data_IF_066689565108
#
_entry.id   IF_066689565108
#
_cell.length_a   1.000
_cell.length_b   1.000
_cell.length_c   1.000
_cell.angle_alpha   90.00
_cell.angle_beta   90.00
_cell.angle_gamma   90.00
#
_symmetry.space_group_name_H-M   'P 1'
#
loop_
_entity.id
_entity.type
_entity.pdbx_description
1 polymer ?
#
# COMPACT_ATOMS: atom_id res chain seq x y z
N UNK A 1 25.98 -20.93 -1.35
CA UNK A 1 26.08 -19.72 0.06
C UNK A 1 24.13 -19.57 -0.40
N UNK A 2 23.43 -20.09 0.58
CA UNK A 2 22.23 -19.92 0.81
C UNK A 2 21.40 -19.11 0.64
N UNK A 3 20.40 -18.97 0.15
CA UNK A 3 18.83 -17.79 -0.41
C UNK A 3 18.31 -17.39 0.58
N UNK A 4 18.82 -18.18 2.16
CA UNK A 4 17.34 -18.58 2.93
C UNK A 4 17.15 -16.96 4.00
N UNK A 5 18.36 -16.27 3.79
CA UNK A 5 18.01 -15.08 4.19
C UNK A 5 17.88 -13.70 4.47
N UNK A 6 17.99 -13.55 3.56
CA UNK A 6 17.80 -12.39 2.64
C UNK A 6 16.84 -11.59 2.59
N UNK A 7 16.74 -10.63 3.40
CA UNK A 7 15.15 -9.64 3.36
C UNK A 7 15.28 -9.08 2.03
N UNK A 8 13.88 -8.91 1.49
CA UNK A 8 13.21 -8.97 0.10
C UNK A 8 13.74 -6.76 0.13
N UNK A 9 13.82 -6.41 -0.84
CA UNK A 9 13.77 -5.20 -1.49
C UNK A 9 12.27 -4.63 -0.60
N UNK A 10 12.77 -3.41 0.26
CA UNK A 10 11.14 -2.94 0.51
C UNK A 10 10.88 -1.69 -0.21
N UNK A 11 9.65 -1.44 -0.94
CA UNK A 11 8.99 -0.69 -1.76
C UNK A 11 7.96 0.06 -0.33
N UNK A 12 8.17 1.25 -0.97
CA UNK A 12 6.93 2.26 0.89
C UNK A 12 6.26 3.05 -0.46
N UNK A 13 5.56 2.95 -0.92
CA UNK A 13 4.50 3.80 -2.14
C UNK A 13 3.31 4.84 -1.58
N UNK A 14 3.46 6.31 -1.17
CA UNK A 14 2.76 7.22 -0.73
C UNK A 14 1.37 7.20 -0.91
N UNK A 15 0.68 7.96 -0.70
CA UNK A 15 -0.71 8.61 -0.70
C UNK A 15 -0.94 9.98 -1.34
N UNK A 16 -1.90 10.28 -1.39
CA UNK A 16 -2.23 11.66 -2.25
C UNK A 16 -1.81 12.77 -2.08
N UNK A 17 -1.52 13.87 -2.37
CA UNK A 17 -0.74 15.25 -2.57
C UNK A 17 0.26 14.84 -1.30
N UNK A 18 1.08 13.59 -1.05
CA UNK A 18 2.24 12.87 -0.46
C UNK A 18 3.48 12.87 -1.45
N UNK A 19 4.63 12.75 -0.82
CA UNK A 19 5.72 11.74 -1.52
C UNK A 19 6.52 11.10 -0.51
N UNK A 20 7.02 10.35 -1.01
CA UNK A 20 8.28 9.11 -0.65
C UNK A 20 8.75 9.71 1.30
N UNK A 21 8.96 11.20 1.30
CA UNK A 21 9.34 11.58 2.45
C UNK A 21 8.62 11.24 3.71
N UNK A 22 7.40 11.23 2.70
CA UNK A 22 6.29 11.21 4.13
C UNK A 22 6.34 9.55 5.01
N UNK A 23 7.09 9.19 4.73
CA UNK A 23 7.64 7.84 4.93
C UNK A 23 9.18 7.49 6.16
N UNK A 24 9.59 8.82 6.11
CA UNK A 24 11.07 8.88 6.72
C UNK A 24 11.14 8.43 7.77
N UNK A 25 10.56 8.58 9.33
CA UNK A 25 10.41 7.78 10.60
C UNK A 25 10.14 6.18 10.34
N UNK A 26 9.18 5.74 9.69
CA UNK A 26 9.18 4.38 9.13
C UNK A 26 9.89 3.77 8.23
N UNK A 27 10.88 4.18 7.63
CA UNK A 27 11.97 4.11 6.42
C UNK A 27 13.07 4.12 7.36
N UNK A 28 13.84 4.84 7.92
CA UNK A 28 14.64 4.61 8.77
C UNK A 28 14.51 3.62 10.48
N UNK A 29 13.35 3.77 10.91
CA UNK A 29 12.91 2.33 11.50
C UNK A 29 12.97 0.95 10.73
N UNK A 30 13.21 0.99 9.73
CA UNK A 30 12.63 -0.54 8.93
C UNK A 30 14.52 -0.97 8.85
N UNK A 31 15.30 0.36 8.25
CA UNK A 31 16.32 -0.15 7.94
C UNK A 31 17.27 0.02 9.47
N UNK A 32 16.95 0.49 10.39
CA UNK A 32 17.48 -0.10 11.32
C UNK A 32 17.18 -1.18 11.53
N UNK A 33 16.15 -2.18 11.80
CA UNK A 33 16.14 -3.56 11.45
C UNK A 33 16.39 -4.60 10.25
N UNK A 34 17.19 -3.92 9.56
CA UNK A 34 18.00 -4.33 8.13
C UNK A 34 17.42 -4.50 7.47
N UNK A 35 15.95 -3.91 7.04
CA UNK A 35 15.50 -4.07 5.06
C UNK A 35 16.12 -2.65 4.61
N UNK A 36 16.30 -2.97 3.15
CA UNK A 36 16.87 -2.04 2.11
C UNK A 36 15.27 -1.40 1.70
N UNK A 37 14.95 -0.33 2.03
CA UNK A 37 13.96 0.23 1.89
C UNK A 37 14.13 1.49 0.99
N UNK A 38 13.44 1.48 -0.15
CA UNK A 38 12.84 2.36 -1.32
C UNK A 38 11.97 3.00 -1.10
N UNK A 39 11.63 4.25 -1.34
CA UNK A 39 10.38 5.87 -1.59
C UNK A 39 10.22 6.05 -3.12
N UNK A 40 9.30 5.45 -3.50
CA UNK A 40 9.16 6.10 -5.20
C UNK A 40 8.27 7.42 -4.71
N UNK A 41 8.69 8.61 -5.33
CA UNK A 41 7.77 9.53 -5.90
C UNK A 41 6.86 9.23 -6.71
N UNK A 42 5.28 9.20 -6.83
CA UNK A 42 4.13 8.64 -8.11
C UNK A 42 3.91 9.93 -8.13
N UNK A 43 4.45 10.70 -9.81
CA UNK A 43 4.41 12.47 -10.00
C UNK A 43 2.82 12.01 -11.13
N UNK A 44 2.07 13.17 -11.43
CA UNK A 44 1.97 13.82 -10.37
C UNK A 44 1.06 12.60 -9.54
N UNK A 45 1.09 13.24 -7.83
CA UNK A 45 0.68 12.79 -6.85
C UNK A 45 -0.85 13.38 -6.28
N UNK A 46 -1.31 14.24 -6.93
CA UNK A 46 -2.83 14.68 -6.56
C UNK A 46 -3.94 14.43 -7.37
N UNK A 47 -3.81 13.19 -7.68
CA UNK A 47 -4.66 12.46 -8.37
C UNK A 47 -5.48 12.94 -9.80
N UNK A 48 -4.88 14.09 -10.32
CA UNK A 48 -4.79 14.44 -11.63
C UNK A 48 -4.60 13.47 -13.28
N UNK A 49 -4.13 12.26 -12.35
CA UNK A 49 -4.11 11.19 -13.15
C UNK A 49 -4.69 10.11 -12.72
N UNK A 50 -4.96 9.02 -13.28
CA UNK A 50 -5.52 7.82 -12.91
C UNK A 50 -4.44 7.07 -12.18
N UNK A 51 -5.44 6.05 -11.11
CA UNK A 51 -3.90 5.35 -10.40
C UNK A 51 -3.88 4.16 -11.38
N UNK A 52 -3.66 3.52 -11.80
CA UNK A 52 -3.68 2.88 -13.05
C UNK A 52 -2.47 3.66 -13.78
N UNK A 53 -2.17 4.44 -14.59
CA UNK A 53 -0.97 5.26 -14.65
C UNK A 53 -0.21 5.55 -13.22
N UNK A 54 -0.58 5.89 -12.06
CA UNK A 54 0.97 5.99 -10.80
C UNK A 54 1.03 4.35 -10.77
N UNK A 55 0.28 3.02 -11.01
CA UNK A 55 0.67 1.97 -10.74
C UNK A 55 2.06 1.36 -12.28
N UNK A 56 1.79 2.36 -13.45
CA UNK A 56 2.85 2.05 -14.26
C UNK A 56 4.40 2.71 -13.68
N UNK A 57 4.03 3.42 -13.35
CA UNK A 57 5.21 4.14 -12.82
C UNK A 57 6.02 3.20 -11.08
N UNK A 58 4.78 2.90 -10.82
CA UNK A 58 5.40 1.84 -9.68
C UNK A 58 5.85 0.91 -10.67
N UNK A 59 5.69 0.21 -11.08
CA UNK A 59 5.76 -0.81 -11.52
C UNK A 59 7.27 -0.96 -12.67
N UNK A 60 7.30 0.01 -13.32
CA UNK A 60 8.68 0.56 -14.04
C UNK A 60 9.85 1.31 -12.64
N UNK A 61 9.25 1.50 -11.61
CA UNK A 61 10.37 1.63 -10.76
C UNK A 61 10.85 0.51 -9.85
N UNK A 62 9.99 -0.69 -9.83
CA UNK A 62 10.47 -2.04 -9.25
C UNK A 62 11.12 -2.53 -10.66
N UNK A 63 10.83 -2.55 -11.63
CA UNK A 63 11.39 -2.96 -12.81
C UNK A 63 12.84 -2.50 -12.35
N UNK A 64 13.40 -1.41 -11.81
CA UNK A 64 14.77 -0.79 -11.98
C UNK A 64 15.41 -1.44 -10.66
N UNK A 65 15.18 -1.33 -9.72
CA UNK A 65 15.06 -1.90 -8.29
C UNK A 65 15.02 -3.42 -7.75
N UNK A 66 14.60 -4.32 -8.62
CA UNK A 66 14.24 -5.53 -8.13
C UNK A 66 14.79 -6.82 -8.90
N UNK A 67 15.75 -6.47 -9.77
CA UNK A 67 16.53 -7.01 -11.08
C UNK A 67 16.03 -8.55 -10.68
N UNK A 68 14.66 -8.38 -10.88
CA UNK A 68 13.80 -9.67 -11.23
C UNK A 68 13.56 -10.33 -9.97
N UNK A 69 14.34 -9.87 -8.39
CA UNK A 69 13.88 -10.67 -7.19
C UNK A 69 12.76 -10.45 -6.83
N UNK A 70 12.16 -10.92 -5.79
CA UNK A 70 11.14 -10.85 -4.91
C UNK A 70 10.74 -9.48 -4.05
N UNK A 71 9.91 -9.45 -4.05
CA UNK A 71 9.85 -7.32 -3.10
C UNK A 71 8.50 -7.16 -2.21
N UNK A 72 9.02 -6.69 -1.52
CA UNK A 72 7.90 -6.36 -0.59
C UNK A 72 7.22 -4.79 -0.23
N UNK A 73 6.45 -4.58 -0.20
CA UNK A 73 5.50 -3.61 -0.23
C UNK A 73 4.74 -2.92 0.86
N UNK A 74 4.91 -1.84 1.12
CA UNK A 74 4.05 -1.22 2.53
C UNK A 74 3.50 0.50 1.71
N UNK A 75 2.48 0.55 1.76
CA UNK A 75 1.58 1.35 1.05
C UNK A 75 0.52 1.78 2.09
N UNK A 76 0.56 3.14 2.05
CA UNK A 76 -0.45 4.16 2.51
C UNK A 76 -1.41 4.79 1.57
N UNK A 77 -2.48 4.96 2.05
CA UNK A 77 -3.75 5.25 1.84
C UNK A 77 -4.13 5.04 0.46
N UNK A 78 -4.15 6.18 -0.64
CA UNK A 78 -4.15 6.21 -1.95
C UNK A 78 -3.04 4.98 -2.43
N UNK A 79 -2.22 5.06 -2.36
CA UNK A 79 -0.64 4.36 -2.56
C UNK A 79 -0.71 2.77 -2.80
N UNK A 80 -1.94 2.39 -1.74
CA UNK A 80 -2.63 0.69 -1.51
C UNK A 80 -3.23 0.11 -2.60
N UNK A 81 -3.81 1.34 -2.92
CA UNK A 81 -4.69 1.09 -4.54
C UNK A 81 -3.78 0.87 -5.86
N UNK A 82 -2.62 1.84 -5.65
CA UNK A 82 -2.01 1.92 -6.88
C UNK A 82 -1.34 0.49 -6.92
N UNK A 83 -0.78 -0.16 -5.78
CA UNK A 83 -0.45 -1.23 -5.35
C UNK A 83 -0.67 -2.21 -5.86
N UNK A 84 -2.28 -1.94 -5.34
CA UNK A 84 -3.01 -3.21 -5.57
C UNK A 84 -3.47 -3.49 -7.37
N UNK A 85 -3.60 -2.50 -7.98
CA UNK A 85 -3.51 -2.39 -9.73
C UNK A 85 -2.21 -2.76 -10.32
N UNK A 86 -0.96 -2.47 -9.73
CA UNK A 86 0.26 -2.86 -9.91
C UNK A 86 0.26 -4.63 -10.16
N UNK A 87 -0.15 -5.15 -9.02
CA UNK A 87 -0.13 -6.78 -8.32
C UNK A 87 -1.26 -7.39 -8.78
N UNK A 88 -2.50 -6.88 -9.32
CA UNK A 88 -3.44 -7.44 -9.78
C UNK A 88 -3.97 -7.62 -11.74
N UNK A 89 -3.27 -6.12 -12.12
CA UNK A 89 -3.25 -6.06 -13.37
C UNK A 89 -2.24 -6.14 -14.33
N UNK A 90 -0.68 -5.81 -13.19
CA UNK A 90 0.04 -5.54 -13.90
C UNK A 90 1.35 -6.63 -13.68
N UNK A 91 0.79 -7.46 -13.27
CA UNK A 91 1.92 -8.99 -13.28
C UNK A 91 2.34 -9.14 -11.97
N UNK A 92 2.84 -8.26 -11.01
CA UNK A 92 2.96 -7.95 -9.59
C UNK A 92 2.91 -9.30 -8.83
N UNK A 93 1.63 -9.78 -8.72
CA UNK A 93 1.51 -10.84 -8.08
C UNK A 93 2.29 -12.10 -7.89
N UNK A 94 3.22 -12.39 -8.87
CA UNK A 94 4.25 -12.90 -9.38
C UNK A 94 5.41 -12.60 -8.87
N UNK A 95 5.66 -11.97 -8.33
CA UNK A 95 6.73 -10.97 -7.83
C UNK A 95 7.24 -10.03 -6.18
N UNK A 96 5.79 -9.71 -5.83
CA UNK A 96 5.47 -9.50 -4.08
C UNK A 96 5.27 -10.45 -3.74
N UNK A 97 5.67 -10.34 -2.25
CA UNK A 97 5.64 -11.61 -1.53
C UNK A 97 4.75 -11.62 -0.26
N UNK A 98 5.23 -10.01 0.44
CA UNK A 98 3.89 -9.57 1.48
C UNK A 98 3.81 -7.95 0.58
N UNK A 99 2.65 -8.09 0.71
CA UNK A 99 1.79 -6.62 0.66
C UNK A 99 1.19 -6.01 1.78
N UNK A 100 1.56 -4.95 2.62
CA UNK A 100 0.84 -4.34 3.93
C UNK A 100 0.41 -2.89 3.18
N UNK A 101 -1.02 -2.92 3.71
CA UNK A 101 -1.56 -1.58 3.60
C UNK A 101 -1.96 -1.15 4.63
N UNK A 102 -1.61 0.29 5.00
CA UNK A 102 -1.69 1.40 6.01
C UNK A 102 -2.82 2.73 5.46
N UNK A 103 -4.11 2.51 6.28
CA UNK A 103 -5.19 3.48 6.12
C UNK A 103 -5.75 3.68 4.47
N UNK A 104 -5.45 2.14 3.70
CA UNK A 104 -5.51 2.68 2.44
C UNK A 104 -7.67 2.19 2.11
N UNK A 105 -7.64 2.81 1.18
CA UNK A 105 -9.45 2.62 0.59
C UNK A 105 -9.61 1.47 -0.16
N UNK A 106 -9.65 0.11 0.26
CA UNK A 106 -9.82 -1.05 -0.96
C UNK A 106 -10.79 -0.84 -1.48
N UNK A 107 -12.70 -0.44 -0.63
CA UNK A 107 -13.38 -0.12 -0.74
C UNK A 107 -14.26 1.13 -1.40
N UNK A 108 -13.21 2.36 -1.55
CA UNK A 108 -13.01 3.60 -1.59
C UNK A 108 -13.55 4.47 -0.53
N UNK A 109 -13.41 5.56 -0.60
CA UNK A 109 -13.69 6.90 0.38
C UNK A 109 -14.79 7.96 0.18
N UNK A 110 -15.96 8.02 0.41
CA UNK A 110 -17.08 9.72 0.24
C UNK A 110 -15.94 10.72 0.38
N UNK A 111 -15.10 10.70 0.86
CA UNK A 111 -14.16 11.77 1.05
C UNK A 111 -13.78 12.39 -0.53
N UNK A 112 -13.30 11.30 -1.52
CA UNK A 112 -12.92 11.48 -2.89
C UNK A 112 -14.01 11.85 -3.79
N UNK A 113 -15.24 12.18 -3.35
CA UNK A 113 -16.24 13.35 -4.57
C UNK A 113 -16.00 14.47 -3.76
N UNK A 114 -15.06 14.59 -3.28
CA UNK A 114 -14.65 16.08 -3.01
C UNK A 114 -13.51 16.91 -4.05
N UNK A 115 -13.21 15.84 -5.00
CA UNK A 115 -12.67 16.10 -6.09
C UNK A 115 -13.23 15.60 -7.39
N UNK A 116 -13.21 16.19 -8.52
CA UNK A 116 -13.14 15.32 -9.84
C UNK A 116 -12.49 14.40 -10.95
N UNK A 117 -10.75 14.98 -10.19
CA UNK A 117 -9.38 14.38 -10.61
C UNK A 117 -9.67 13.07 -11.17
N UNK A 118 -9.09 12.36 -12.00
CA UNK A 118 -9.44 11.23 -12.43
C UNK A 118 -9.27 10.07 -11.36
N UNK A 119 -7.72 10.56 -10.62
CA UNK A 119 -7.11 9.54 -9.31
C UNK A 119 -8.38 9.54 -8.26
N UNK A 120 -8.77 10.46 -7.74
CA UNK A 120 -9.96 10.87 -7.00
C UNK A 120 -11.23 10.00 -7.45
N UNK A 121 -11.54 10.18 -8.76
CA UNK A 121 -13.06 9.29 -9.00
C UNK A 121 -12.88 8.01 -8.77
N UNK A 122 -11.70 7.47 -9.19
CA UNK A 122 -11.36 5.87 -9.15
C UNK A 122 -11.24 5.32 -7.59
N UNK A 123 -11.48 6.37 -6.53
CA UNK A 123 -10.99 6.26 -5.35
C UNK A 123 -12.50 6.10 -4.04
N UNK A 124 -13.96 6.52 -5.40
CA UNK A 124 -14.87 6.79 -4.86
C UNK A 124 -15.43 5.20 -4.65
N UNK A 125 -16.08 5.21 -3.84
CA UNK A 125 -17.23 3.70 -3.21
C UNK A 125 -18.09 3.72 -4.57
N UNK A 126 -17.80 2.24 -5.07
CA UNK A 126 -18.86 1.61 -5.83
C UNK A 126 -18.23 2.66 -7.24
N UNK A 127 -17.46 2.92 -7.74
CA UNK A 127 -16.32 3.25 -9.06
C UNK A 127 -15.99 1.56 -9.65
N UNK A 128 -15.82 1.82 -10.76
CA UNK A 128 -16.15 0.69 -11.54
C UNK A 128 -14.22 0.26 -11.75
N UNK A 129 -13.78 0.89 -11.21
CA UNK A 129 -11.76 0.87 -10.91
C UNK A 129 -12.00 -0.03 -10.09
N UNK A 130 -12.50 0.46 -8.60
CA UNK A 130 -12.46 -0.33 -7.79
C UNK A 130 -13.22 -1.45 -7.87
N UNK A 131 -14.46 -1.60 -8.06
CA UNK A 131 -15.28 -2.66 -8.90
C UNK A 131 -14.44 -3.66 -9.38
N UNK A 132 -13.95 -3.32 -10.23
CA UNK A 132 -12.83 -4.55 -10.81
C UNK A 132 -12.00 -5.04 -10.12
N UNK A 133 -10.53 -4.33 -9.40
CA UNK A 133 -9.91 -4.56 -8.13
C UNK A 133 -10.62 -5.30 -7.33
N UNK A 134 -11.74 -5.36 -6.82
CA UNK A 134 -12.49 -5.81 -5.76
C UNK A 134 -13.21 -7.68 -6.46
N UNK A 135 -12.97 -7.17 -7.94
CA UNK A 135 -14.03 -8.45 -8.18
C UNK A 135 -12.91 -10.29 -8.43
N UNK A 136 -11.72 -9.48 -8.26
CA UNK A 136 -10.54 -10.91 -8.27
C UNK A 136 -9.46 -10.48 -6.85
N UNK A 137 -10.21 -9.68 -5.91
CA UNK A 137 -8.68 -9.62 -4.52
C UNK A 137 -8.62 -10.61 -3.91
N UNK A 138 -9.36 -11.90 -3.90
CA UNK A 138 -8.93 -12.97 -3.51
C UNK A 138 -7.90 -13.64 -4.57
N UNK A 139 -7.17 -13.14 -5.12
CA UNK A 139 -5.99 -13.51 -5.53
C UNK A 139 -4.49 -13.02 -4.85
N UNK A 140 -4.81 -11.55 -4.04
CA UNK A 140 -3.70 -11.37 -3.21
C UNK A 140 -3.71 -11.93 -1.58
N UNK A 141 -4.57 -13.17 -1.50
CA UNK A 141 -4.14 -14.38 -0.82
C UNK A 141 -2.82 -15.29 -0.88
N UNK A 142 -2.29 -15.58 -2.31
CA UNK A 142 -1.21 -15.98 -2.46
C UNK A 142 0.01 -15.14 -2.23
N UNK A 143 -0.36 -13.74 -1.44
CA UNK A 143 0.74 -13.01 -0.85
C UNK A 143 0.38 -13.02 0.70
N UNK A 144 1.47 -12.60 1.54
CA UNK A 144 1.05 -12.37 2.61
C UNK A 144 0.44 -10.77 3.23
N UNK A 145 -1.08 -10.54 2.48
CA UNK A 145 -1.48 -9.65 2.66
C UNK A 145 -1.98 -8.87 4.50
N UNK A 146 -1.78 -8.09 4.38
CA UNK A 146 -1.96 -7.20 5.83
C UNK A 146 -2.85 -5.75 5.67
N UNK A 147 -3.71 -5.52 6.58
CA UNK A 147 -4.33 -4.36 6.03
C UNK A 147 -4.56 -3.81 7.59
N UNK A 148 -3.42 -2.58 8.03
CA UNK A 148 -3.94 -1.45 9.11
C UNK A 148 -4.47 -0.47 9.06
N UNK A 149 -5.16 0.05 9.54
CA UNK A 149 -6.20 1.26 9.82
C UNK A 149 -7.01 1.41 10.99
N UNK A 150 -7.09 2.65 11.13
CA UNK A 150 -7.60 3.47 12.17
C UNK A 150 -8.83 3.23 12.22
N UNK A 151 -10.03 3.10 13.19
CA UNK A 151 -11.24 3.49 13.10
C UNK A 151 -11.88 5.56 12.97
N UNK A 152 -10.79 6.26 13.23
CA UNK A 152 -10.86 7.28 13.70
C UNK A 152 -10.84 8.19 12.25
N UNK A 153 -9.98 7.47 11.40
CA UNK A 153 -10.15 8.39 10.17
C UNK A 153 -11.03 8.85 9.60
N UNK A 154 -10.71 10.05 9.18
CA UNK A 154 -11.40 10.97 8.86
C UNK A 154 -11.05 11.32 7.13
N UNK A 155 -10.34 10.75 6.66
CA UNK A 155 -9.88 10.63 4.97
C UNK A 155 -10.57 9.34 4.59
N UNK A 156 -10.58 8.29 5.55
CA UNK A 156 -11.42 7.23 4.75
C UNK A 156 -12.60 7.27 5.23
N UNK A 157 -13.81 7.78 4.61
CA UNK A 157 -15.02 7.32 5.25
C UNK A 157 -15.95 6.79 4.63
N UNK A 158 -16.01 5.56 4.99
CA UNK A 158 -16.34 5.10 6.36
C UNK A 158 -14.56 4.13 6.54
N UNK A 159 -14.17 4.17 7.70
CA UNK A 159 -12.88 3.54 8.09
C UNK A 159 -12.63 2.16 8.06
N UNK A 160 -13.86 1.68 8.04
CA UNK A 160 -13.98 0.06 7.86
C UNK A 160 -13.39 -0.16 5.96
N UNK A 161 -13.52 1.31 5.13
CA UNK A 161 -13.62 0.59 3.83
C UNK A 161 -11.65 0.43 3.33
N UNK A 162 -11.01 0.59 4.83
CA UNK A 162 -9.55 -0.52 4.54
C UNK A 162 -9.47 -1.82 4.65
N UNK A 163 -10.83 -2.72 5.06
CA UNK A 163 -11.17 -3.75 5.31
C UNK A 163 -11.06 -4.99 4.16
N UNK A 164 -10.57 -5.89 4.00
CA UNK A 164 -10.36 -6.71 3.38
C UNK A 164 -11.36 -8.13 3.68
N UNK A 165 -12.01 -9.16 2.92
CA UNK A 165 -12.26 -10.37 3.32
C UNK A 165 -11.51 -11.68 3.61
N UNK A 166 -10.33 -11.03 3.56
CA UNK A 166 -8.46 -12.02 3.81
C UNK A 166 -7.43 -11.23 4.27
N UNK A 167 -6.48 -12.06 4.36
CA UNK A 167 -5.23 -11.56 5.12
C UNK A 167 -5.64 -11.40 6.17
N UNK A 168 -4.38 -10.45 7.03
CA UNK A 168 -4.30 -10.18 8.46
C UNK A 168 -4.85 -8.66 8.82
N UNK A 169 -5.77 -8.65 9.52
CA UNK A 169 -6.55 -7.46 9.98
C UNK A 169 -5.49 -6.75 11.25
N UNK A 170 -5.02 -6.00 11.00
CA UNK A 170 -4.84 -4.38 12.82
C UNK A 170 -5.64 -3.33 12.17
N UNK A 171 -5.99 -3.47 13.60
CA UNK A 171 -6.73 -2.05 14.35
C UNK A 171 -5.77 -0.86 15.14
N UNK A 172 -4.99 0.22 14.53
CA UNK A 172 -4.44 0.72 15.29
C UNK A 172 -5.17 2.29 15.64
N UNK A 173 -5.28 2.32 17.02
CA UNK A 173 -6.22 3.59 17.10
C UNK A 173 -5.17 5.17 17.04
N UNK A 174 -4.78 5.37 15.83
CA UNK A 174 -3.63 6.75 15.37
C UNK A 174 -4.91 7.69 15.11
N UNK A 175 -4.89 8.99 15.80
CA UNK A 175 -5.89 9.94 15.62
C UNK A 175 -6.06 10.52 14.57
N UNK A 176 -5.10 10.37 13.22
CA UNK A 176 -5.35 11.39 12.10
C UNK A 176 -4.62 10.18 11.25
N UNK A 177 -5.41 10.16 9.93
CA UNK A 177 -4.67 9.84 8.80
C UNK A 177 -3.63 9.31 8.38
N UNK A 178 -2.14 10.61 8.58
CA UNK A 178 -1.64 10.51 8.68
C UNK A 178 -0.71 10.70 9.38
N UNK A 179 -0.61 10.28 10.76
CA UNK A 179 -0.08 10.06 11.85
C UNK A 179 -0.13 8.38 12.19
N UNK A 180 -0.58 7.52 10.86
CA UNK A 180 -0.80 5.75 10.75
C UNK A 180 1.02 5.95 10.76
N UNK A 181 1.60 6.53 10.22
CA UNK A 181 2.94 6.46 9.32
C UNK A 181 3.92 6.72 10.36
N UNK A 182 3.60 7.23 11.21
CA UNK A 182 4.52 7.69 12.75
C UNK A 182 4.09 7.23 13.72
N UNK A 183 3.02 6.30 13.85
CA UNK A 183 2.68 5.75 15.03
C UNK A 183 3.38 4.79 15.44
N UNK A 184 4.38 4.67 16.26
CA UNK A 184 5.19 3.41 16.75
C UNK A 184 4.31 2.07 16.92
N UNK A 185 2.83 1.93 17.21
CA UNK A 185 2.16 0.93 16.76
C UNK A 185 2.09 -0.07 15.41
N UNK A 186 2.29 1.38 14.44
CA UNK A 186 1.66 0.68 13.56
C UNK A 186 3.09 0.31 12.61
N UNK A 187 4.24 1.31 13.02
CA UNK A 187 5.40 0.72 12.40
C UNK A 187 5.63 -0.59 12.84
N UNK A 188 5.72 -1.07 14.24
CA UNK A 188 5.66 -2.09 14.87
C UNK A 188 4.91 -3.32 13.92
N UNK A 189 3.51 -3.04 14.05
CA UNK A 189 2.84 -4.06 13.40
C UNK A 189 3.10 -4.07 11.83
N UNK A 190 4.43 -3.38 11.46
CA UNK A 190 4.46 -3.45 10.01
C UNK A 190 5.88 -4.26 9.94
N UNK A 191 6.82 -3.87 10.62
CA UNK A 191 7.90 -4.59 11.30
C UNK A 191 7.28 -6.52 11.02
N UNK A 192 6.57 -6.57 11.97
CA UNK A 192 6.11 -7.96 12.36
C UNK A 192 5.46 -8.50 11.22
N UNK A 193 4.16 -8.11 10.21
CA UNK A 193 4.24 -8.34 9.08
C UNK A 193 5.34 -9.16 8.05
N UNK A 194 6.49 -7.79 8.11
CA UNK A 194 7.57 -7.78 7.05
C UNK A 194 7.96 -9.01 7.45
N UNK A 195 8.45 -9.99 8.32
CA UNK A 195 8.93 -11.28 9.05
C UNK A 195 7.94 -12.41 9.27
N UNK A 196 6.36 -12.41 9.04
CA UNK A 196 5.51 -13.28 9.21
C UNK A 196 6.20 -14.52 8.04
N UNK A 197 5.83 -15.44 8.48
CA UNK A 197 6.00 -17.10 8.09
C UNK A 197 5.56 -16.79 6.88
N UNK A 198 6.29 -17.64 5.61
CA UNK A 198 4.96 -17.80 4.37
C UNK A 198 3.88 -19.03 4.91
N UNK A 199 2.62 -19.16 4.68
CA UNK A 199 1.56 -20.42 4.44
C UNK A 199 1.85 -21.02 3.48
#
# INVERSE_FOLDING_TARGET
MSKLNQKNKLVLVHGINDTGAVFDKMATFLRNEGWLVYALDLVPNNGDVGLDKLAQQLGKYIGTISEGEAIDIVAFSMGGIVSRYYIQRLGGINQVQRFITISSPHNGTVMAYASQSPGCVQMRPDDLFLKDLNSDAKMLKQLNFTSIWTPYDLMILPAKSSQMPFGREVIVPALVHPWMLTDMRTMKTVAEALVEPFN
#
